data_IF_118829636474
#
_entry.id   IF_118829636474
#
_cell.length_a   1.000
_cell.length_b   1.000
_cell.length_c   1.000
_cell.angle_alpha   90.00
_cell.angle_beta   90.00
_cell.angle_gamma   90.00
#
_symmetry.space_group_name_H-M   'P 1'
#
loop_
_entity.id
_entity.type
_entity.pdbx_description
1 polymer ?
#
# COMPACT_ATOMS: atom_id res chain seq x y z
N UNK A 1 11.73 -3.34 -13.46
CA UNK A 1 10.56 -3.57 -12.79
C UNK A 1 10.45 -2.59 -11.97
N UNK A 2 9.30 -1.77 -11.11
CA UNK A 2 9.30 -1.23 -10.33
C UNK A 2 8.94 -2.26 -9.55
N UNK A 3 9.20 -1.74 -7.48
CA UNK A 3 8.38 -2.65 -6.80
C UNK A 3 7.48 -1.81 -6.00
N UNK A 4 6.41 -2.95 -5.34
CA UNK A 4 5.13 -1.82 -4.48
C UNK A 4 4.90 -2.62 -3.47
N UNK A 5 5.04 -1.80 -2.40
CA UNK A 5 4.77 -1.97 -1.04
C UNK A 5 3.50 -1.97 -0.64
N UNK A 6 2.86 -3.07 0.01
CA UNK A 6 1.40 -3.62 0.48
C UNK A 6 1.91 -4.03 2.07
N UNK A 7 1.03 -3.05 2.95
CA UNK A 7 0.68 -3.27 4.38
C UNK A 7 -0.59 -3.64 4.28
N UNK A 8 -1.40 -4.04 3.45
CA UNK A 8 -2.81 -3.99 3.54
C UNK A 8 -3.71 -4.80 2.88
N UNK A 9 -4.61 -4.96 2.15
CA UNK A 9 -5.58 -5.91 1.66
C UNK A 9 -4.85 -6.14 0.34
N UNK A 10 -3.93 -5.52 -0.55
CA UNK A 10 -3.59 -6.06 -1.49
C UNK A 10 -2.19 -7.43 -1.32
N UNK A 11 -2.09 -7.89 -0.27
CA UNK A 11 -1.49 -8.84 0.10
C UNK A 11 -2.23 -10.16 -0.22
N UNK A 12 -3.98 -10.56 -0.01
CA UNK A 12 -4.79 -11.42 -0.07
C UNK A 12 -4.61 -12.08 -2.51
N UNK A 13 -4.45 -12.84 -2.61
CA UNK A 13 -4.02 -13.44 -3.84
C UNK A 13 -5.12 -13.47 -4.54
N UNK A 14 -6.30 -13.24 -3.87
CA UNK A 14 -7.53 -12.60 -4.45
C UNK A 14 -8.19 -11.44 -4.77
N UNK A 15 -7.78 -10.47 -3.91
CA UNK A 15 -7.18 -9.05 -4.38
C UNK A 15 -6.46 -8.97 -5.70
N UNK A 16 -5.29 -9.64 -5.72
CA UNK A 16 -3.98 -9.78 -6.86
C UNK A 16 -4.67 -10.52 -7.98
N UNK A 17 -5.38 -11.30 -7.72
CA UNK A 17 -5.74 -12.01 -9.26
C UNK A 17 -6.73 -10.65 -9.64
N UNK A 18 -8.10 -10.06 -8.91
CA UNK A 18 -8.78 -9.46 -9.36
C UNK A 18 -8.17 -7.80 -9.70
N UNK A 19 -7.07 -7.31 -9.11
CA UNK A 19 -6.54 -6.11 -9.58
C UNK A 19 -5.44 -6.62 -10.82
N UNK A 20 -4.64 -7.39 -10.79
CA UNK A 20 -3.49 -7.48 -11.70
C UNK A 20 -3.44 -8.81 -12.52
N UNK A 21 -4.72 -9.69 -12.42
CA UNK A 21 -4.88 -10.84 -13.19
C UNK A 21 -3.72 -11.95 -13.02
N UNK A 22 -3.06 -11.75 -11.62
CA UNK A 22 -1.92 -12.94 -11.41
C UNK A 22 -1.74 -12.71 -9.92
N UNK A 23 -0.81 -13.83 -9.37
CA UNK A 23 0.21 -13.79 -8.10
C UNK A 23 1.00 -12.82 -8.41
N UNK A 24 1.61 -11.36 -7.11
CA UNK A 24 2.84 -11.12 -7.69
C UNK A 24 3.84 -11.54 -6.83
N UNK A 25 5.00 -11.54 -7.33
CA UNK A 25 6.10 -12.32 -6.27
C UNK A 25 6.74 -11.04 -5.50
N UNK A 26 6.70 -11.53 -4.04
CA UNK A 26 7.21 -10.55 -3.31
C UNK A 26 8.13 -10.70 -2.13
N UNK A 27 8.59 -10.24 -1.13
CA UNK A 27 9.63 -10.14 -0.12
C UNK A 27 9.06 -9.46 1.02
N UNK A 28 8.99 -9.92 2.30
CA UNK A 28 8.79 -9.38 3.37
C UNK A 28 9.88 -8.10 3.62
N UNK A 29 9.03 -6.73 3.38
CA UNK A 29 10.38 -5.61 3.77
C UNK A 29 9.16 -4.85 4.86
N UNK A 30 10.57 -3.90 5.56
CA UNK A 30 10.15 -2.68 6.72
C UNK A 30 10.22 -1.29 6.36
N UNK A 31 8.91 -0.53 6.38
CA UNK A 31 8.87 0.78 6.37
C UNK A 31 9.54 1.48 7.35
N UNK A 32 10.89 2.11 7.54
CA UNK A 32 11.16 3.01 8.36
C UNK A 32 10.70 4.55 8.76
N UNK A 33 10.08 5.07 9.34
CA UNK A 33 10.06 6.65 9.33
C UNK A 33 8.36 6.93 9.09
N UNK A 34 7.58 5.64 9.38
CA UNK A 34 6.45 5.77 9.22
C UNK A 34 5.20 4.72 9.90
N UNK A 35 4.25 5.01 10.10
CA UNK A 35 3.17 4.43 11.26
C UNK A 35 2.01 4.19 10.25
N UNK A 36 1.41 3.00 11.32
CA UNK A 36 -0.26 3.08 10.73
C UNK A 36 -0.58 3.60 11.53
N UNK A 37 -1.92 4.44 11.13
CA UNK A 37 -2.63 5.45 11.69
C UNK A 37 -4.45 4.74 10.80
N UNK A 38 -5.38 5.03 11.79
CA UNK A 38 -6.77 4.39 11.66
C UNK A 38 -7.30 5.75 10.93
N UNK A 39 -7.66 6.02 9.56
CA UNK A 39 -8.23 6.97 9.26
C UNK A 39 -9.69 6.68 9.09
N UNK A 40 -10.82 7.84 9.38
CA UNK A 40 -11.80 7.41 9.85
C UNK A 40 -12.18 7.74 8.17
N UNK A 41 -12.84 6.62 7.50
CA UNK A 41 -14.01 7.21 6.53
C UNK A 41 -15.16 7.61 6.26
N UNK A 42 -15.36 8.92 5.96
CA UNK A 42 -16.24 9.16 6.29
C UNK A 42 -17.39 9.33 4.45
N UNK A 43 -16.65 8.91 3.52
CA UNK A 43 -17.28 8.92 2.45
C UNK A 43 -18.00 7.42 2.28
N UNK A 44 -19.52 7.74 1.82
CA UNK A 44 -20.33 6.89 1.67
C UNK A 44 -20.30 5.66 0.94
N UNK A 45 -19.70 5.82 -0.47
CA UNK A 45 -19.24 5.14 -1.17
C UNK A 45 -18.54 4.17 -0.62
N UNK A 46 -17.14 4.57 -0.21
CA UNK A 46 -16.16 3.78 0.39
C UNK A 46 -16.75 3.27 1.39
N UNK A 47 -17.29 3.20 2.62
CA UNK A 47 -18.18 2.59 3.52
C UNK A 47 -19.22 1.35 2.78
N UNK A 48 -19.45 1.69 1.86
CA UNK A 48 -20.49 0.89 1.43
C UNK A 48 -19.52 -0.33 0.44
N UNK A 49 -18.54 -0.45 0.03
CA UNK A 49 -17.56 -1.09 -0.78
C UNK A 49 -16.94 -1.94 0.39
N UNK A 50 -16.07 -1.31 1.16
CA UNK A 50 -15.35 -1.84 2.29
C UNK A 50 -15.55 -2.67 3.84
N UNK A 51 -17.36 -2.11 3.91
CA UNK A 51 -17.94 -2.05 5.08
C UNK A 51 -16.90 -1.35 6.71
N UNK A 52 -16.12 -1.06 6.38
CA UNK A 52 -15.49 -0.75 7.19
C UNK A 52 -15.12 0.46 7.58
N UNK A 53 -15.42 1.05 8.56
CA UNK A 53 -15.43 3.04 9.17
C UNK A 53 -13.82 2.87 9.37
N UNK A 54 -12.97 2.30 9.81
CA UNK A 54 -11.74 2.93 9.52
C UNK A 54 -10.65 2.02 8.82
N UNK A 55 -10.10 3.01 8.05
CA UNK A 55 -8.95 2.18 6.94
C UNK A 55 -7.40 2.33 7.70
N UNK A 56 -6.84 1.54 7.70
CA UNK A 56 -5.12 1.95 7.97
C UNK A 56 -4.34 2.97 6.90
N UNK A 57 -4.16 3.38 7.27
CA UNK A 57 -3.22 4.23 6.21
C UNK A 57 -1.68 4.73 6.64
N UNK A 58 -1.31 4.73 5.68
CA UNK A 58 0.52 5.35 6.43
C UNK A 58 0.57 6.92 6.55
N UNK A 59 0.85 6.92 7.89
CA UNK A 59 1.37 8.84 7.88
C UNK A 59 2.86 8.68 8.13
N UNK A 60 3.49 9.38 7.70
CA UNK A 60 5.08 9.91 7.94
C UNK A 60 5.03 10.16 9.10
N UNK A 61 5.93 9.53 9.80
CA UNK A 61 6.38 10.02 11.27
C UNK A 61 7.45 10.90 11.45
N UNK A 62 8.25 10.37 10.65
CA UNK A 62 10.00 11.09 10.75
C UNK A 62 10.88 10.43 11.87
N UNK A 63 10.71 9.27 12.51
CA UNK A 63 10.90 8.36 13.85
C UNK A 63 11.67 7.42 12.99
N UNK A 64 12.47 6.52 12.44
CA UNK A 64 13.12 5.89 12.28
C UNK A 64 13.31 4.46 13.35
N UNK A 65 12.49 4.75 14.64
CA UNK A 65 11.90 3.25 15.41
C UNK A 65 10.17 3.29 15.23
N UNK A 66 9.70 3.98 14.36
CA UNK A 66 8.39 3.90 13.86
C UNK A 66 8.39 2.91 12.44
N UNK A 67 8.42 1.72 12.44
CA UNK A 67 8.11 0.61 11.40
C UNK A 67 7.10 0.43 11.17
N UNK A 68 6.59 -0.02 9.76
CA UNK A 68 6.02 -0.66 9.26
C UNK A 68 6.26 -1.87 8.63
N UNK A 69 5.90 -2.83 8.97
CA UNK A 69 5.88 -4.27 8.31
C UNK A 69 5.16 -4.72 7.60
N UNK A 70 5.32 -5.29 6.35
CA UNK A 70 4.75 -5.25 4.68
C UNK A 70 5.18 -6.43 3.77
N UNK A 71 4.84 -6.41 2.41
CA UNK A 71 5.18 -7.34 1.49
C UNK A 71 5.64 -6.48 0.55
N UNK A 72 6.45 -6.26 -0.11
CA UNK A 72 7.49 -5.21 -1.06
C UNK A 72 7.29 -6.51 -2.55
N UNK A 73 5.85 -6.19 -3.52
CA UNK A 73 5.83 -6.69 -4.73
C UNK A 73 6.90 -6.41 -5.50
N UNK A 74 7.03 -7.43 -6.52
CA UNK A 74 7.71 -6.88 -7.98
C UNK A 74 6.53 -6.64 -9.32
N UNK A 75 6.18 -5.60 -9.80
CA UNK A 75 5.13 -5.28 -10.91
C UNK A 75 5.89 -4.45 -11.75
N UNK A 76 4.83 -4.63 -12.92
CA UNK A 76 5.25 -3.93 -14.07
C UNK A 76 4.95 -2.45 -13.70
N UNK A 77 5.32 -1.57 -14.45
CA UNK A 77 4.56 -0.11 -14.97
C UNK A 77 3.49 -0.19 -15.25
N UNK A 78 2.83 -1.07 -15.71
CA UNK A 78 1.27 -1.43 -15.92
C UNK A 78 0.49 -1.57 -14.94
N UNK A 79 0.99 -2.47 -14.12
CA UNK A 79 0.70 -2.98 -13.06
C UNK A 79 0.60 -2.10 -11.60
N UNK A 80 1.54 -0.97 -11.98
CA UNK A 80 1.44 0.41 -10.68
C UNK A 80 0.55 1.36 -11.37
N UNK A 81 -0.09 1.02 -12.36
CA UNK A 81 -1.22 2.05 -12.89
C UNK A 81 -2.48 1.19 -12.55
N UNK A 82 -2.79 0.10 -12.40
CA UNK A 82 -3.69 -1.08 -12.00
C UNK A 82 -3.74 -0.67 -10.82
N UNK A 83 -2.45 -0.25 -9.66
CA UNK A 83 -2.29 0.07 -8.85
C UNK A 83 -2.91 1.24 -7.95
N UNK A 84 -2.74 2.12 -8.81
CA UNK A 84 -3.56 3.59 -8.51
C UNK A 84 -4.84 3.61 -8.82
N UNK A 85 -5.66 2.96 -9.93
CA UNK A 85 -6.77 2.50 -10.20
C UNK A 85 -7.52 2.05 -9.28
N UNK A 86 -6.85 1.07 -8.74
CA UNK A 86 -7.26 0.15 -7.06
C UNK A 86 -7.45 1.25 -5.63
N UNK A 87 -6.69 1.96 -5.51
CA UNK A 87 -6.03 2.80 -4.29
C UNK A 87 -7.17 4.12 -4.39
N UNK A 88 -7.79 4.56 -5.12
CA UNK A 88 -8.74 5.42 -5.27
C UNK A 88 -7.86 7.32 -4.82
N UNK A 89 -8.88 7.71 -5.44
CA UNK A 89 -8.11 9.49 -5.31
C UNK A 89 -7.83 9.96 -3.98
N UNK A 90 -8.39 9.21 -2.57
CA UNK A 90 -7.54 8.96 -1.36
C UNK A 90 -6.22 9.05 -1.17
N UNK A 91 -5.48 7.92 -2.10
CA UNK A 91 -4.32 7.94 -2.15
C UNK A 91 -3.26 8.43 -2.40
N UNK A 92 -1.98 8.65 -2.23
CA UNK A 92 -1.05 9.16 -3.43
C UNK A 92 0.05 8.54 -2.96
N UNK A 93 0.83 8.12 -4.70
CA UNK A 93 1.67 7.11 -4.81
C UNK A 93 2.92 7.86 -4.43
N UNK A 94 4.07 7.28 -3.21
CA UNK A 94 5.51 8.15 -3.67
C UNK A 94 6.27 6.90 -3.13
N UNK A 95 7.43 7.44 -3.72
CA UNK A 95 8.80 6.33 -3.90
C UNK A 95 9.72 6.33 -2.61
N UNK A 96 9.90 5.36 -2.50
CA UNK A 96 10.60 5.50 -0.34
C UNK A 96 11.85 4.29 -1.09
N UNK A 97 13.09 4.06 0.12
CA UNK A 97 13.83 3.24 0.29
C UNK A 97 13.51 2.42 1.63
N UNK A 98 13.27 0.95 1.49
CA UNK A 98 12.72 0.21 2.34
C UNK A 98 14.28 -0.57 3.38
N UNK A 99 13.72 -1.14 4.48
CA UNK A 99 15.19 -1.47 5.42
C UNK A 99 15.82 -2.63 4.76
N UNK A 100 15.65 -3.02 4.14
CA UNK A 100 16.03 -3.94 3.16
C UNK A 100 17.34 -2.93 2.32
N UNK A 101 17.06 -1.52 1.90
CA UNK A 101 17.90 -0.89 1.10
C UNK A 101 17.22 -0.82 -0.28
N UNK A 102 16.19 -1.78 -0.67
CA UNK A 102 15.15 -1.89 -1.59
C UNK A 102 14.53 -0.34 -2.04
N UNK A 103 14.66 -0.01 -2.88
CA UNK A 103 13.51 1.12 -3.34
C UNK A 103 12.13 0.54 -3.77
N UNK A 104 10.93 1.61 -3.76
CA UNK A 104 10.20 1.01 -4.21
C UNK A 104 8.89 2.18 -4.23
N UNK A 105 7.30 1.98 -4.44
CA UNK A 105 6.16 2.43 -3.87
C UNK A 105 5.67 2.49 -2.93
N UNK A 106 4.75 3.32 -2.36
CA UNK A 106 4.01 3.41 -1.35
C UNK A 106 2.84 3.91 -1.68
N UNK A 107 1.63 3.84 -1.06
CA UNK A 107 0.41 4.86 -0.88
C UNK A 107 0.29 5.39 0.74
N UNK A 108 0.13 6.80 0.71
CA UNK A 108 -0.20 7.28 1.64
C UNK A 108 -1.36 7.91 1.15
N UNK A 109 -2.15 8.27 2.74
CA UNK A 109 -3.16 8.91 2.59
C UNK A 109 -3.33 10.43 2.47
N UNK A 110 -3.81 10.68 1.51
CA UNK A 110 -4.10 12.34 1.42
C UNK A 110 -4.21 13.43 2.61
#
# INVERSE_FOLDING_TARGET
MPNLFSYGTLQKEQVQLETFGRILQGEKDILSGYRLSMLEITDPEVLRKSGQKYHPVLEFSGNDNDQVEGVLFEVTEEEILQADEYEVDDYKRIKTVFKSGKEGFIYVGK
#
